data_IF_792429345366
#
_entry.id   IF_792429345366
#
_cell.length_a   1.000
_cell.length_b   1.000
_cell.length_c   1.000
_cell.angle_alpha   90.00
_cell.angle_beta   90.00
_cell.angle_gamma   90.00
#
_symmetry.space_group_name_H-M   'P 1'
#
loop_
_entity.id
_entity.type
_entity.pdbx_description
1 polymer ?
#
# COMPACT_ATOMS: atom_id res chain seq x y z
N UNK A 1 4.70 45.16 -77.07
CA UNK A 1 4.59 43.73 -76.40
C UNK A 1 5.82 43.90 -75.59
N UNK A 2 5.74 43.77 -74.61
CA UNK A 2 7.06 42.44 -73.62
C UNK A 2 6.52 43.31 -72.28
N UNK A 3 6.75 41.68 -71.48
CA UNK A 3 6.33 41.39 -70.42
C UNK A 3 6.96 42.15 -69.12
N UNK A 4 6.35 42.89 -68.04
CA UNK A 4 7.06 42.68 -66.44
C UNK A 4 6.61 41.40 -65.98
N UNK A 5 7.92 40.66 -64.99
CA UNK A 5 8.07 39.97 -64.46
C UNK A 5 7.66 40.38 -63.59
N UNK A 6 6.92 39.53 -62.68
CA UNK A 6 6.38 40.13 -60.89
C UNK A 6 7.42 39.14 -60.26
N UNK A 7 8.30 39.63 -59.60
CA UNK A 7 9.34 38.50 -58.58
C UNK A 7 8.82 38.34 -57.71
N UNK A 8 7.95 37.04 -57.26
CA UNK A 8 7.83 35.91 -56.27
C UNK A 8 8.51 35.66 -55.41
N UNK A 9 8.69 36.80 -54.32
CA UNK A 9 9.69 36.83 -52.98
C UNK A 9 8.48 37.20 -51.73
N UNK A 10 6.91 36.60 -52.17
CA UNK A 10 6.29 37.35 -50.55
C UNK A 10 5.82 35.53 -49.78
N UNK A 11 6.50 34.57 -50.53
CA UNK A 11 6.16 33.36 -49.98
C UNK A 11 7.33 32.44 -48.87
N UNK A 12 8.19 32.80 -49.04
CA UNK A 12 9.62 32.25 -48.13
C UNK A 12 9.82 33.10 -46.92
N UNK A 13 9.38 34.48 -47.05
CA UNK A 13 9.70 35.22 -45.85
C UNK A 13 8.87 35.01 -44.68
N UNK A 14 7.93 34.39 -45.10
CA UNK A 14 6.31 33.90 -44.46
C UNK A 14 6.12 32.35 -43.95
N UNK A 15 6.90 31.78 -44.60
CA UNK A 15 7.55 30.67 -43.74
C UNK A 15 8.52 30.06 -43.17
N UNK A 16 9.50 31.00 -43.24
CA UNK A 16 10.47 31.39 -42.10
C UNK A 16 9.89 31.94 -41.05
N UNK A 17 9.15 32.74 -40.90
CA UNK A 17 8.40 33.74 -39.78
C UNK A 17 7.77 32.63 -38.95
N UNK A 18 7.37 31.93 -39.44
CA UNK A 18 6.28 30.59 -39.13
C UNK A 18 6.80 29.38 -39.17
N UNK A 19 7.83 28.70 -39.12
CA UNK A 19 9.17 27.80 -38.60
C UNK A 19 9.75 28.72 -36.99
N UNK A 20 10.12 29.75 -37.31
CA UNK A 20 10.49 29.97 -36.33
C UNK A 20 9.97 30.11 -35.46
N UNK A 21 8.65 30.97 -35.33
CA UNK A 21 7.31 30.88 -34.50
C UNK A 21 7.22 29.92 -33.67
N UNK A 22 7.44 28.13 -34.82
CA UNK A 22 6.92 27.09 -33.86
C UNK A 22 8.31 26.65 -33.34
N UNK A 23 9.59 27.06 -33.54
CA UNK A 23 10.46 26.37 -32.78
C UNK A 23 10.80 27.39 -31.54
N UNK A 24 10.09 28.91 -31.10
CA UNK A 24 10.14 29.39 -30.01
C UNK A 24 8.90 28.67 -29.58
N UNK A 25 7.75 28.30 -29.50
CA UNK A 25 6.65 27.68 -29.10
C UNK A 25 7.32 26.66 -28.72
N UNK A 26 8.15 25.05 -29.47
CA UNK A 26 8.61 24.18 -28.63
C UNK A 26 9.52 24.47 -27.56
N UNK A 27 10.56 25.36 -27.68
CA UNK A 27 11.38 25.69 -26.84
C UNK A 27 11.18 26.47 -25.32
N UNK A 28 9.81 26.89 -25.46
CA UNK A 28 8.85 27.49 -24.23
C UNK A 28 8.13 26.30 -23.60
N UNK A 29 7.78 24.80 -24.57
CA UNK A 29 7.22 23.83 -24.04
C UNK A 29 8.07 22.89 -23.32
N UNK A 30 9.55 23.02 -23.95
CA UNK A 30 10.63 21.82 -23.59
C UNK A 30 11.36 22.36 -21.88
N UNK A 31 11.00 24.43 -22.11
CA UNK A 31 11.91 24.53 -20.97
C UNK A 31 11.05 24.64 -19.68
N UNK A 32 9.34 24.35 -20.06
CA UNK A 32 8.50 24.42 -18.95
C UNK A 32 8.36 23.13 -18.35
N UNK A 33 8.99 22.25 -19.05
CA UNK A 33 8.68 20.86 -18.86
C UNK A 33 9.91 20.54 -17.92
N UNK A 34 10.80 20.94 -18.28
CA UNK A 34 12.14 20.87 -17.70
C UNK A 34 12.32 21.77 -16.05
N UNK A 35 11.59 22.88 -16.25
CA UNK A 35 11.58 23.74 -15.25
C UNK A 35 10.45 22.81 -14.47
N UNK A 36 8.82 22.26 -14.68
CA UNK A 36 8.11 21.18 -13.93
C UNK A 36 8.98 20.48 -13.12
N UNK A 37 9.67 19.15 -14.08
CA UNK A 37 10.67 18.16 -13.82
C UNK A 37 11.50 18.69 -12.73
N UNK A 38 12.37 20.00 -12.31
CA UNK A 38 13.27 20.09 -11.72
C UNK A 38 12.88 20.71 -10.47
N UNK A 39 11.25 20.88 -10.33
CA UNK A 39 10.66 21.43 -9.36
C UNK A 39 10.27 20.41 -8.54
N UNK A 40 10.09 19.16 -9.32
CA UNK A 40 9.55 17.90 -8.36
C UNK A 40 11.17 17.04 -8.19
N UNK A 41 12.63 17.36 -8.41
CA UNK A 41 13.13 16.32 -7.92
C UNK A 41 14.15 17.62 -6.98
N UNK A 42 13.81 18.79 -6.97
CA UNK A 42 14.59 19.20 -5.49
C UNK A 42 13.66 18.68 -4.36
N UNK A 43 14.38 17.83 -3.32
CA UNK A 43 14.28 16.97 -2.10
C UNK A 43 13.75 18.55 -1.53
N UNK A 44 12.55 19.06 -1.30
CA UNK A 44 12.04 19.74 -0.33
C UNK A 44 11.72 18.96 0.65
N UNK A 45 12.84 19.64 1.85
CA UNK A 45 12.80 18.75 3.31
C UNK A 45 11.18 19.29 3.86
N UNK A 46 10.64 18.53 4.30
CA UNK A 46 9.10 18.88 4.66
C UNK A 46 9.24 19.75 5.96
N UNK A 47 8.40 20.61 6.05
CA UNK A 47 8.52 21.22 7.39
C UNK A 47 8.05 20.54 8.49
N UNK A 48 8.41 20.83 9.94
CA UNK A 48 7.20 20.24 10.71
C UNK A 48 6.04 19.77 10.80
N UNK A 49 5.08 20.98 10.30
CA UNK A 49 3.84 20.86 10.38
C UNK A 49 3.43 20.07 9.34
N UNK A 50 4.23 19.70 8.24
CA UNK A 50 3.75 18.78 7.20
C UNK A 50 4.57 17.05 7.06
N UNK A 51 5.45 17.30 7.97
CA UNK A 51 5.65 16.26 8.74
C UNK A 51 4.61 15.60 9.62
N UNK A 52 4.18 16.29 10.60
CA UNK A 52 2.83 15.98 11.09
C UNK A 52 1.66 15.70 11.20
N UNK A 53 1.59 16.47 9.69
CA UNK A 53 0.51 16.05 8.97
C UNK A 53 0.66 14.44 7.84
N UNK A 54 1.68 14.40 7.48
CA UNK A 54 1.74 12.90 6.69
C UNK A 54 1.86 11.92 8.06
N UNK A 55 2.78 12.10 9.07
CA UNK A 55 2.47 11.04 9.94
C UNK A 55 1.26 10.74 10.80
N UNK A 56 0.00 11.76 11.05
CA UNK A 56 -0.96 11.84 11.03
C UNK A 56 -2.13 11.44 9.94
N UNK A 57 -1.50 10.89 8.36
CA UNK A 57 -2.54 10.62 7.16
C UNK A 57 -3.46 11.43 6.83
N UNK A 58 -3.24 13.25 7.35
CA UNK A 58 -4.01 14.32 7.10
C UNK A 58 -3.94 14.93 5.25
N UNK A 59 -2.78 14.13 5.01
CA UNK A 59 -1.99 14.90 3.57
C UNK A 59 -3.41 13.99 2.51
N UNK A 60 -3.05 12.53 2.76
CA UNK A 60 -3.58 11.28 1.88
C UNK A 60 -4.74 11.43 1.30
N UNK A 61 -5.83 12.61 1.89
CA UNK A 61 -7.40 12.81 2.20
C UNK A 61 -7.28 13.59 0.28
N UNK A 62 -7.74 13.45 -0.47
CA UNK A 62 -8.38 13.95 -1.72
C UNK A 62 -9.36 15.30 -1.13
N UNK A 63 -9.09 16.51 -1.37
CA UNK A 63 -10.15 17.43 -1.74
C UNK A 63 -11.70 16.70 -0.99
N UNK A 64 -12.23 16.71 0.27
CA UNK A 64 -13.54 16.44 0.57
C UNK A 64 -14.78 16.96 -0.30
N UNK A 65 -14.93 16.37 -1.61
CA UNK A 65 -15.66 16.85 -2.48
C UNK A 65 -17.33 17.03 -1.35
N UNK A 66 -18.23 18.05 -1.67
CA UNK A 66 -18.91 18.18 -0.68
C UNK A 66 -20.24 17.11 0.24
N UNK A 67 -20.44 16.69 -0.50
CA UNK A 67 -21.29 14.71 -0.91
C UNK A 67 -20.36 13.63 0.26
N UNK A 68 -19.04 13.88 0.43
CA UNK A 68 -18.27 13.24 1.58
C UNK A 68 -18.40 13.67 2.87
N UNK A 69 -18.09 15.36 2.80
CA UNK A 69 -18.27 15.58 4.14
C UNK A 69 -19.89 15.70 4.82
N UNK A 70 -20.91 15.46 3.89
CA UNK A 70 -21.93 15.72 5.00
C UNK A 70 -21.98 14.34 5.29
N UNK A 71 -21.87 12.94 4.77
CA UNK A 71 -21.48 11.70 5.16
C UNK A 71 -20.97 11.60 5.94
N UNK A 72 -20.23 12.28 6.30
CA UNK A 72 -18.78 12.11 7.68
C UNK A 72 -19.66 13.44 9.00
N UNK A 73 -20.11 13.71 8.43
CA UNK A 73 -21.35 14.12 9.89
C UNK A 73 -22.33 13.47 9.99
N UNK A 74 -23.01 12.94 9.03
CA UNK A 74 -24.41 12.07 9.32
C UNK A 74 -23.98 10.73 10.23
N UNK A 75 -22.56 10.25 9.64
CA UNK A 75 -22.27 9.01 10.50
C UNK A 75 -21.84 9.53 11.76
N UNK A 76 -21.32 10.60 12.67
CA UNK A 76 -20.81 11.51 13.35
C UNK A 76 -22.10 11.90 14.21
N UNK A 77 -22.83 11.95 14.12
CA UNK A 77 -24.88 12.06 14.59
C UNK A 77 -24.74 10.77 14.75
N UNK A 78 -25.22 9.70 14.08
CA UNK A 78 -24.82 8.61 14.70
C UNK A 78 -24.80 7.53 15.64
N UNK A 79 -22.99 7.72 15.99
CA UNK A 79 -22.70 7.64 16.70
C UNK A 79 -22.94 8.77 18.09
N UNK A 80 -23.55 9.80 17.87
CA UNK A 80 -23.91 10.41 18.86
C UNK A 80 -25.39 10.07 19.50
N UNK A 81 -25.87 9.33 19.07
CA UNK A 81 -27.52 8.63 18.81
C UNK A 81 -27.36 7.61 19.52
N UNK A 82 -26.32 6.56 19.59
CA UNK A 82 -25.94 4.99 19.74
C UNK A 82 -25.94 4.99 21.05
N UNK A 83 -26.89 5.57 22.00
CA UNK A 83 -27.15 4.78 23.19
C UNK A 83 -26.75 3.28 23.01
N UNK A 84 -25.95 2.88 22.93
CA UNK A 84 -25.28 1.42 22.72
C UNK A 84 -24.79 1.13 24.74
N UNK A 85 -26.32 0.50 25.51
CA UNK A 85 -26.18 -0.39 26.38
C UNK A 85 -24.97 -0.59 27.23
N UNK A 86 -25.24 0.61 28.34
CA UNK A 86 -24.25 0.24 29.94
C UNK A 86 -24.74 -0.68 30.58
N UNK A 87 -24.33 -1.91 29.69
CA UNK A 87 -24.70 -3.94 30.50
C UNK A 87 -23.45 -2.89 31.94
N UNK A 88 -24.24 -2.76 32.61
CA UNK A 88 -23.37 -2.87 34.00
C UNK A 88 -23.88 -4.32 34.73
N UNK A 89 -22.81 -5.02 34.27
CA UNK A 89 -22.58 -5.94 35.01
C UNK A 89 -21.64 -5.94 36.29
N UNK A 90 -21.58 -6.85 37.50
CA UNK A 90 -20.98 -6.13 38.38
C UNK A 90 -19.66 -6.68 38.11
N UNK A 91 -18.58 -6.26 36.96
CA UNK A 91 -17.46 -6.10 36.90
C UNK A 91 -16.30 -5.35 37.87
N UNK A 92 -16.39 -6.02 38.89
CA UNK A 92 -15.31 -5.18 39.64
C UNK A 92 -14.00 -4.96 39.28
N UNK A 93 -13.77 -3.46 38.50
CA UNK A 93 -12.23 -3.65 37.85
C UNK A 93 -11.62 -4.44 38.05
N UNK A 94 -10.80 -5.43 37.99
CA UNK A 94 -9.31 -5.96 37.51
C UNK A 94 -8.78 -5.02 37.05
N UNK A 95 -8.37 -3.69 37.73
CA UNK A 95 -6.87 -2.79 37.11
C UNK A 95 -6.54 -3.23 35.61
N UNK A 96 -6.02 -2.88 34.62
CA UNK A 96 -5.15 -2.99 33.45
C UNK A 96 -4.07 -3.42 34.53
N UNK A 97 -3.38 -3.99 35.27
CA UNK A 97 -2.37 -4.67 35.38
C UNK A 97 -1.50 -4.76 34.43
N UNK A 98 -0.51 -3.84 34.12
CA UNK A 98 0.06 -3.69 32.45
C UNK A 98 1.41 -3.12 33.18
N UNK A 99 2.43 -3.78 33.04
CA UNK A 99 4.12 -3.11 33.00
C UNK A 99 3.87 -2.19 31.71
N UNK A 100 5.31 -1.83 31.76
CA UNK A 100 6.09 -0.84 30.80
C UNK A 100 6.34 -1.89 29.70
N UNK A 101 6.71 -2.73 29.80
CA UNK A 101 6.80 -4.57 29.25
C UNK A 101 5.63 -5.20 29.24
N UNK A 102 6.22 -6.49 28.26
CA UNK A 102 4.88 -7.48 28.03
C UNK A 102 5.71 -8.40 29.37
N UNK A 103 7.27 -8.71 29.57
CA UNK A 103 7.36 -9.19 30.55
C UNK A 103 7.54 -8.85 31.81
N UNK A 104 7.00 -7.18 32.48
CA UNK A 104 7.23 -6.74 33.30
C UNK A 104 5.40 -7.12 33.87
N UNK A 105 4.90 -7.25 32.64
CA UNK A 105 3.43 -7.90 32.94
C UNK A 105 3.30 -9.52 33.98
N UNK A 106 3.97 -9.48 33.13
CA UNK A 106 4.02 -11.50 33.41
C UNK A 106 4.86 -11.06 34.97
N UNK A 107 5.68 -10.46 35.36
CA UNK A 107 6.65 -10.43 36.64
C UNK A 107 5.08 -9.99 37.80
N UNK A 108 4.57 -9.10 37.56
CA UNK A 108 3.55 -8.52 38.17
C UNK A 108 2.24 -9.44 38.21
N UNK A 109 1.40 -9.73 37.31
CA UNK A 109 0.99 -11.06 37.68
C UNK A 109 1.28 -11.87 37.98
N UNK A 110 2.61 -12.49 38.18
CA UNK A 110 3.33 -14.11 38.75
C UNK A 110 2.71 -13.56 40.55
N UNK A 111 3.02 -12.33 40.72
CA UNK A 111 3.22 -11.71 41.81
C UNK A 111 1.69 -11.34 42.36
N UNK A 112 0.69 -11.19 42.02
CA UNK A 112 -0.56 -11.06 42.03
C UNK A 112 -0.78 -12.26 42.61
N UNK A 113 -0.34 -13.69 41.58
CA UNK A 113 -1.14 -14.87 41.70
C UNK A 113 -0.73 -15.80 42.85
N UNK A 114 0.91 -14.98 43.12
CA UNK A 114 1.48 -15.80 44.37
C UNK A 114 0.49 -14.92 45.44
N UNK A 115 0.61 -13.99 45.70
CA UNK A 115 -0.10 -13.19 46.91
C UNK A 115 -1.30 -13.32 47.25
N UNK A 116 -2.20 -13.96 45.82
CA UNK A 116 -3.59 -14.17 45.96
C UNK A 116 -3.59 -15.85 46.86
N UNK A 117 -2.57 -16.85 46.60
CA UNK A 117 -2.61 -17.77 46.65
C UNK A 117 -1.57 -18.32 48.26
N UNK A 118 -1.05 -17.36 48.92
CA UNK A 118 0.02 -17.06 50.13
C UNK A 118 -0.80 -17.63 51.30
N UNK A 119 -2.45 -17.14 51.44
CA UNK A 119 -3.12 -17.40 53.09
C UNK A 119 -3.29 -19.10 52.89
N UNK A 120 -3.38 -19.52 53.76
CA UNK A 120 -3.35 -20.74 54.64
C UNK A 120 -4.55 -21.40 53.90
N UNK A 121 -5.43 -20.60 53.82
CA UNK A 121 -6.89 -20.78 53.46
C UNK A 121 -7.60 -19.72 52.50
N UNK A 122 -7.20 -20.00 51.04
CA UNK A 122 -7.39 -19.07 50.30
C UNK A 122 -8.94 -18.76 49.92
N UNK A 123 -9.41 -17.80 49.93
CA UNK A 123 -11.14 -17.35 49.71
C UNK A 123 -11.41 -17.48 48.42
N UNK A 124 -12.53 -17.62 48.22
CA UNK A 124 -13.26 -18.31 47.23
C UNK A 124 -12.96 -17.00 45.98
N UNK A 125 -12.43 -15.61 46.60
CA UNK A 125 -11.89 -14.30 45.83
C UNK A 125 -10.55 -14.37 45.66
N UNK A 126 -10.09 -14.82 46.20
CA UNK A 126 -8.64 -15.24 46.41
C UNK A 126 -7.99 -15.72 45.12
N UNK A 127 -9.08 -16.86 44.95
CA UNK A 127 -8.87 -18.13 43.67
C UNK A 127 -9.07 -17.67 42.74
N UNK A 128 -10.65 -16.80 42.40
CA UNK A 128 -11.25 -16.09 41.20
C UNK A 128 -9.68 -14.94 40.52
N UNK A 129 -9.45 -14.48 41.53
CA UNK A 129 -7.86 -13.54 41.57
C UNK A 129 -6.92 -14.02 40.60
N UNK A 130 -6.60 -15.10 41.08
CA UNK A 130 -5.24 -16.06 40.80
C UNK A 130 -5.71 -16.99 39.62
N UNK A 131 -6.80 -17.34 39.89
CA UNK A 131 -7.12 -17.97 38.27
C UNK A 131 -7.28 -16.55 36.89
N UNK A 132 -7.69 -15.68 37.33
CA UNK A 132 -7.83 -14.15 36.20
C UNK A 132 -6.24 -14.00 35.68
N UNK A 133 -5.19 -13.90 36.71
CA UNK A 133 -3.91 -13.34 36.66
C UNK A 133 -3.70 -14.95 35.71
N UNK A 134 -3.95 -16.43 35.85
CA UNK A 134 -3.38 -17.08 35.35
C UNK A 134 -3.48 -16.92 33.58
N UNK A 135 -5.17 -17.08 33.76
CA UNK A 135 -5.37 -16.78 32.25
C UNK A 135 -4.39 -15.41 31.45
N UNK A 136 -4.11 -14.16 32.21
CA UNK A 136 -3.72 -13.12 31.43
C UNK A 136 -2.17 -13.43 31.42
N UNK A 137 -1.52 -14.06 32.19
CA UNK A 137 -0.20 -14.65 32.02
C UNK A 137 -0.34 -15.70 30.55
N UNK A 138 -0.74 -16.37 30.50
CA UNK A 138 -1.36 -17.33 29.10
C UNK A 138 -1.10 -16.48 27.89
N UNK A 139 -2.39 -15.33 27.91
CA UNK A 139 -2.14 -13.94 27.22
C UNK A 139 -1.02 -13.69 26.78
N UNK A 140 -0.58 -13.18 27.55
CA UNK A 140 0.85 -12.24 27.35
C UNK A 140 1.86 -13.27 26.84
N UNK A 141 2.16 -14.29 27.72
CA UNK A 141 3.16 -15.65 27.01
C UNK A 141 2.90 -15.49 25.03
N UNK A 142 1.46 -15.64 25.05
CA UNK A 142 1.20 -16.16 23.48
C UNK A 142 1.86 -14.69 22.59
N UNK A 143 0.98 -13.43 23.07
CA UNK A 143 2.00 -12.67 22.28
C UNK A 143 3.26 -12.06 22.74
N UNK A 144 4.13 -12.66 23.32
CA UNK A 144 5.29 -12.17 23.37
C UNK A 144 5.87 -13.60 22.77
N UNK A 145 5.72 -14.75 21.74
CA UNK A 145 5.68 -16.17 21.16
C UNK A 145 5.47 -15.38 19.81
N UNK A 146 3.90 -14.39 19.38
CA UNK A 146 3.95 -14.48 18.25
C UNK A 146 5.16 -12.84 17.88
N UNK A 147 5.23 -11.91 19.00
CA UNK A 147 6.27 -10.59 18.49
C UNK A 147 7.87 -11.61 17.85
N UNK A 148 8.03 -12.65 18.64
CA UNK A 148 9.56 -13.21 18.73
C UNK A 148 9.34 -13.91 17.30
N UNK A 149 8.02 -14.34 16.63
CA UNK A 149 7.92 -15.17 15.49
C UNK A 149 8.35 -13.93 14.44
N UNK A 150 7.78 -12.86 14.42
CA UNK A 150 7.58 -11.78 13.95
C UNK A 150 8.98 -11.62 13.26
N UNK A 151 9.72 -10.77 15.04
CA UNK A 151 11.02 -10.24 14.76
C UNK A 151 11.63 -11.44 14.01
N UNK A 152 11.74 -12.52 14.33
CA UNK A 152 12.23 -13.61 13.05
C UNK A 152 12.51 -13.65 11.95
N UNK A 153 11.07 -13.27 11.39
CA UNK A 153 10.48 -13.25 10.19
C UNK A 153 11.20 -12.42 8.98
N UNK A 154 11.32 -11.03 10.17
CA UNK A 154 12.11 -9.77 9.38
C UNK A 154 13.31 -9.66 9.44
N UNK A 155 14.09 -10.54 10.46
CA UNK A 155 15.37 -10.69 10.12
C UNK A 155 15.40 -11.78 8.82
N UNK A 156 15.08 -12.56 8.69
CA UNK A 156 15.17 -13.38 7.38
C UNK A 156 14.84 -12.85 6.34
N UNK A 157 13.72 -12.31 6.44
CA UNK A 157 13.75 -11.38 4.80
C UNK A 157 14.73 -10.06 4.31
N UNK A 158 15.35 -10.02 5.61
CA UNK A 158 16.41 -8.41 5.99
C UNK A 158 17.48 -9.58 5.29
N UNK A 159 18.08 -10.44 5.55
CA UNK A 159 19.17 -11.33 4.87
C UNK A 159 18.60 -11.88 3.52
N UNK A 160 17.83 -12.20 3.27
CA UNK A 160 17.33 -12.47 1.52
C UNK A 160 17.27 -11.35 0.99
N UNK A 161 16.64 -10.03 1.37
CA UNK A 161 17.01 -8.66 0.26
C UNK A 161 18.57 -8.60 0.39
N UNK A 162 19.61 -8.40 1.21
CA UNK A 162 20.45 -8.29 1.40
C UNK A 162 21.76 -9.24 0.40
N UNK A 163 20.82 -10.09 0.14
CA UNK A 163 20.98 -11.45 -0.91
C UNK A 163 20.73 -10.98 -2.09
N UNK A 164 20.08 -10.87 -2.23
CA UNK A 164 19.15 -10.32 -3.56
C UNK A 164 19.86 -9.04 -4.24
N UNK A 165 20.06 -7.90 -3.33
CA UNK A 165 20.68 -6.95 -3.67
C UNK A 165 22.51 -7.42 -3.75
N UNK A 166 23.06 -7.84 -3.80
CA UNK A 166 24.60 -8.93 -3.60
C UNK A 166 23.65 -9.49 -4.78
N UNK A 167 23.02 -9.96 -5.37
CA UNK A 167 23.23 -10.56 -6.57
C UNK A 167 22.74 -9.97 -7.78
N UNK A 168 21.97 -9.23 -7.46
CA UNK A 168 21.65 -7.99 -8.88
C UNK A 168 22.80 -7.04 -8.79
N UNK A 169 23.91 -6.70 -7.87
CA UNK A 169 25.06 -6.15 -7.68
C UNK A 169 26.12 -6.76 -8.54
N UNK A 170 26.59 -8.02 -8.60
CA UNK A 170 27.65 -8.89 -9.08
C UNK A 170 26.90 -9.34 -10.54
N UNK A 171 25.39 -9.62 -10.95
CA UNK A 171 24.89 -9.84 -12.09
C UNK A 171 25.36 -8.49 -12.84
N UNK A 172 26.60 -8.57 -13.70
CA UNK A 172 27.19 -7.73 -14.94
C UNK A 172 25.71 -7.87 -15.73
N UNK A 173 25.14 -6.76 -15.77
CA UNK A 173 23.71 -6.24 -17.02
C UNK A 173 25.30 -6.36 -17.93
N UNK A 174 24.27 -7.47 -18.73
CA UNK A 174 25.09 -7.23 -20.08
C UNK A 174 24.13 -6.20 -20.59
N UNK A 175 24.97 -5.13 -20.98
CA UNK A 175 24.02 -3.90 -21.66
C UNK A 175 24.00 -4.58 -23.10
N UNK A 176 22.71 -5.06 -23.22
CA UNK A 176 21.89 -5.05 -24.37
C UNK A 176 21.29 -3.81 -24.86
N UNK A 177 21.98 -2.87 -25.04
CA UNK A 177 21.43 -2.03 -26.37
C UNK A 177 20.32 -2.69 -27.72
N UNK A 178 19.25 -3.63 -27.44
CA UNK A 178 18.98 -4.22 -28.40
C UNK A 178 17.94 -2.76 -28.72
N UNK A 179 18.11 -2.25 -30.20
CA UNK A 179 17.69 -1.49 -30.61
C UNK A 179 16.04 -1.16 -30.56
N UNK A 180 15.45 -0.27 -30.39
CA UNK A 180 14.21 -0.03 -30.20
C UNK A 180 12.84 -1.07 -31.02
N UNK A 181 12.99 -1.47 -32.02
CA UNK A 181 12.46 -2.44 -32.92
C UNK A 181 11.97 -3.63 -32.53
N UNK A 182 13.26 -4.36 -31.51
CA UNK A 182 13.07 -5.84 -30.90
C UNK A 182 11.85 -5.92 -29.74
N UNK A 183 12.21 -4.82 -29.01
CA UNK A 183 11.31 -4.40 -27.94
C UNK A 183 9.83 -4.34 -28.27
N UNK A 184 9.62 -3.45 -29.51
CA UNK A 184 8.21 -3.63 -30.12
C UNK A 184 7.46 -5.32 -30.60
N UNK A 185 8.26 -5.74 -31.38
CA UNK A 185 8.12 -7.27 -31.71
C UNK A 185 7.80 -7.89 -30.59
N UNK A 186 8.62 -7.82 -29.78
CA UNK A 186 8.34 -8.75 -28.20
C UNK A 186 6.72 -8.45 -27.71
N UNK A 187 6.82 -6.99 -27.55
CA UNK A 187 5.23 -6.66 -26.84
C UNK A 187 4.11 -6.93 -27.66
N UNK A 188 4.27 -6.79 -28.95
CA UNK A 188 3.07 -7.34 -30.17
C UNK A 188 3.47 -8.81 -29.89
N UNK A 189 4.29 -9.66 -29.52
CA UNK A 189 4.04 -11.26 -29.54
C UNK A 189 3.52 -11.51 -28.68
N UNK A 190 3.92 -10.98 -27.31
CA UNK A 190 3.26 -10.62 -25.94
C UNK A 190 2.10 -10.56 -26.15
N UNK A 191 1.64 -10.08 -26.27
CA UNK A 191 0.05 -9.78 -26.72
C UNK A 191 -0.63 -10.65 -27.61
N UNK A 192 -0.48 -11.10 -29.02
CA UNK A 192 -0.79 -11.81 -29.47
C UNK A 192 -1.09 -13.02 -28.98
N UNK A 193 0.01 -13.64 -27.97
CA UNK A 193 0.18 -14.90 -26.62
C UNK A 193 -1.14 -14.61 -26.16
N UNK A 194 -1.33 -13.42 -25.05
CA UNK A 194 -2.37 -13.36 -24.06
C UNK A 194 -3.56 -13.42 -24.85
N UNK A 195 -3.76 -13.27 -25.88
CA UNK A 195 -4.94 -12.88 -27.03
C UNK A 195 -4.96 -14.29 -27.41
N UNK A 196 -4.58 -15.04 -27.97
CA UNK A 196 -4.59 -16.85 -28.07
C UNK A 196 -4.65 -17.13 -26.65
N UNK A 197 -4.36 -17.17 -25.55
CA UNK A 197 -4.80 -17.75 -24.49
C UNK A 197 -5.73 -17.58 -23.95
N UNK A 198 -6.25 -16.29 -23.91
CA UNK A 198 -7.97 -15.49 -23.40
C UNK A 198 -8.83 -16.64 -24.61
N UNK A 199 -8.54 -16.38 -25.82
CA UNK A 199 -9.33 -17.03 -27.10
C UNK A 199 -9.43 -18.56 -26.26
N UNK A 200 -8.39 -19.35 -26.03
CA UNK A 200 -8.68 -20.93 -25.78
C UNK A 200 -9.36 -20.99 -24.70
N UNK A 201 -8.98 -20.52 -23.17
CA UNK A 201 -9.94 -20.64 -21.99
C UNK A 201 -11.35 -19.63 -22.24
N UNK A 202 -11.56 -19.08 -23.39
CA UNK A 202 -13.25 -18.72 -23.68
C UNK A 202 -13.83 -20.04 -24.57
N UNK A 203 -13.07 -20.72 -24.93
CA UNK A 203 -13.54 -21.54 -26.05
C UNK A 203 -13.70 -23.21 -24.83
N UNK A 204 -12.31 -23.30 -24.26
CA UNK A 204 -12.66 -24.13 -23.70
C UNK A 204 -13.67 -24.47 -22.76
N UNK A 205 -13.81 -22.94 -21.87
CA UNK A 205 -15.02 -22.77 -20.81
C UNK A 205 -16.62 -23.04 -21.67
N UNK A 206 -16.65 -22.42 -22.89
CA UNK A 206 -17.96 -22.87 -23.72
C UNK A 206 -18.04 -24.38 -24.15
N UNK A 207 -16.92 -25.27 -24.65
CA UNK A 207 -16.92 -26.20 -24.61
C UNK A 207 -17.56 -27.36 -23.57
N UNK A 208 -16.86 -26.95 -22.66
CA UNK A 208 -16.72 -27.31 -20.89
C UNK A 208 -18.80 -27.15 -20.87
N UNK A 209 -18.93 -26.15 -20.56
CA UNK A 209 -20.75 -25.87 -20.54
C UNK A 209 -21.72 -26.42 -21.30
N UNK A 210 -21.02 -26.18 -23.05
CA UNK A 210 -22.22 -27.22 -23.82
C UNK A 210 -21.77 -28.73 -23.60
N UNK A 211 -20.93 -29.38 -22.81
CA UNK A 211 -20.54 -30.65 -22.32
C UNK A 211 -21.42 -31.01 -21.39
N UNK A 212 -20.90 -30.23 -20.18
CA UNK A 212 -21.24 -30.76 -19.08
C UNK A 212 -22.66 -30.15 -18.21
N UNK A 213 -22.79 -28.76 -18.86
CA UNK A 213 -23.49 -27.58 -18.18
C UNK A 213 -22.91 -26.75 -17.46
N UNK A 214 -23.84 -25.61 -16.53
CA UNK A 214 -23.05 -24.77 -15.96
C UNK A 214 -22.87 -25.55 -14.10
N UNK A 215 -21.40 -25.50 -14.25
CA UNK A 215 -20.90 -26.16 -13.24
C UNK A 215 -19.61 -24.89 -12.93
N UNK A 216 -19.63 -24.04 -11.93
CA UNK A 216 -18.89 -22.92 -11.21
C UNK A 216 -17.12 -23.26 -10.69
N UNK A 217 -17.09 -24.44 -11.88
CA UNK A 217 -15.36 -24.23 -12.11
C UNK A 217 -14.67 -23.46 -12.46
N UNK A 218 -14.49 -21.68 -11.36
CA UNK A 218 -14.23 -21.01 -11.14
C UNK A 218 -12.44 -20.88 -12.35
N UNK A 219 -11.97 -20.67 -13.25
CA UNK A 219 -10.47 -21.16 -13.61
C UNK A 219 -9.53 -20.73 -12.62
N UNK A 220 -8.79 -21.14 -11.97
CA UNK A 220 -7.55 -20.84 -10.94
C UNK A 220 -6.25 -20.47 -11.69
N UNK A 221 -6.83 -19.44 -11.96
CA UNK A 221 -5.33 -18.19 -12.89
C UNK A 221 -4.87 -17.11 -11.79
N UNK A 222 -5.13 -16.88 -10.26
CA UNK A 222 -4.55 -16.14 -10.05
C UNK A 222 -4.15 -16.44 -8.40
N UNK A 223 -3.68 -18.14 -8.52
CA UNK A 223 -2.70 -18.17 -7.59
C UNK A 223 -1.34 -17.89 -7.92
N UNK A 224 -1.35 -16.91 -7.48
CA UNK A 224 0.85 -16.56 -7.90
C UNK A 224 1.18 -17.16 -6.27
N UNK A 225 2.10 -17.71 -6.51
CA UNK A 225 3.22 -17.79 -5.28
C UNK A 225 4.21 -16.61 -5.28
#
# INVERSE_FOLDING_TARGET
MNLVKSTGNGMSIVLGSLEERKRALQRKDAGDAYRKHAEFFFPKAPSLSELEDLLLGNKEREPETPEVSAAVREFQQLEKSNNMLDIKGPAIPVQTIGGPTLEKTIELLEKVRSSALAPAEPTPQDLRVAASASAKIQQVQSQIKLNQIANSQIETELIKQKEDEASVLNRSVPSDFQSPKVLEEDLENLQKKRLKEQAIAKYSYQVHLKRYGFTDQQTSFFRIA
#
